data_IF_159345294989
#
_entry.id   IF_159345294989
#
_cell.length_a   1.000
_cell.length_b   1.000
_cell.length_c   1.000
_cell.angle_alpha   90.00
_cell.angle_beta   90.00
_cell.angle_gamma   90.00
#
_symmetry.space_group_name_H-M   'P 1'
#
loop_
_entity.id
_entity.type
_entity.pdbx_description
1 polymer ?
#
# COMPACT_ATOMS: atom_id res chain seq x y z
N UNK A 1 8.08 21.83 5.98
CA UNK A 1 6.97 22.57 4.48
C UNK A 1 6.23 23.02 4.90
N UNK A 2 5.09 23.48 3.76
CA UNK A 2 3.27 23.64 3.80
C UNK A 2 3.32 22.22 3.46
N UNK A 3 1.78 21.60 4.10
CA UNK A 3 0.93 20.48 4.24
C UNK A 3 0.04 20.75 2.98
N UNK A 4 -1.33 20.00 3.50
CA UNK A 4 -2.37 20.46 2.94
C UNK A 4 -2.76 22.12 2.35
N UNK A 5 -2.52 22.54 3.16
CA UNK A 5 -3.05 24.09 2.69
C UNK A 5 -1.28 24.80 2.94
N UNK A 6 -1.11 25.95 1.88
CA UNK A 6 0.31 26.68 2.33
C UNK A 6 0.48 27.45 3.32
N UNK A 7 -0.40 27.57 3.73
CA UNK A 7 -0.61 28.44 5.14
C UNK A 7 -0.45 27.58 6.36
N UNK A 8 -0.59 26.23 6.02
CA UNK A 8 -0.09 25.37 6.96
C UNK A 8 1.55 24.66 7.05
N UNK A 9 2.29 25.08 8.09
CA UNK A 9 3.16 24.35 8.13
C UNK A 9 3.58 22.74 9.13
N UNK A 10 4.44 21.91 8.44
CA UNK A 10 4.72 20.65 9.28
C UNK A 10 5.85 20.24 8.12
N UNK A 11 5.77 18.88 8.63
CA UNK A 11 6.73 17.53 8.12
C UNK A 11 5.47 16.44 7.63
N UNK A 12 5.65 16.03 6.74
CA UNK A 12 5.20 14.53 6.49
C UNK A 12 6.00 13.56 6.45
N UNK A 13 5.54 12.39 7.09
CA UNK A 13 6.05 11.21 7.73
C UNK A 13 5.69 9.80 7.05
N UNK A 14 6.06 9.26 6.77
CA UNK A 14 5.43 7.79 6.15
C UNK A 14 6.35 6.54 7.04
N UNK A 15 5.71 5.98 7.45
CA UNK A 15 6.71 5.29 8.43
C UNK A 15 6.26 3.51 8.13
N UNK A 16 7.77 2.64 8.21
CA UNK A 16 7.57 1.39 8.30
C UNK A 16 7.57 0.81 9.02
N UNK A 17 6.20 0.45 9.64
CA UNK A 17 5.88 -0.33 11.22
C UNK A 17 5.80 -1.53 11.04
N UNK A 18 6.52 -2.78 11.72
CA UNK A 18 6.54 -4.33 11.86
C UNK A 18 5.49 -4.71 12.81
N UNK A 19 4.65 -5.50 11.93
CA UNK A 19 3.83 -6.18 12.98
C UNK A 19 3.65 -7.72 12.94
N UNK A 20 3.89 -8.54 13.85
CA UNK A 20 3.51 -10.65 13.55
C UNK A 20 2.41 -10.50 12.68
N UNK A 21 2.07 -11.68 12.45
CA UNK A 21 0.53 -12.30 12.04
C UNK A 21 -0.49 -12.31 13.67
N UNK A 22 0.29 -12.81 14.30
CA UNK A 22 -0.70 -12.26 15.91
C UNK A 22 -1.05 -11.23 16.43
N UNK A 23 -0.34 -10.08 15.61
CA UNK A 23 -0.82 -8.65 15.78
C UNK A 23 0.43 -8.43 16.74
N UNK A 24 1.70 -8.68 17.03
CA UNK A 24 2.40 -8.31 17.78
C UNK A 24 3.25 -6.97 17.63
N UNK A 25 3.13 -5.90 18.01
CA UNK A 25 4.09 -4.99 17.33
C UNK A 25 5.81 -4.90 17.31
N UNK A 26 5.82 -4.89 16.22
CA UNK A 26 7.87 -5.26 16.66
C UNK A 26 8.29 -3.43 16.76
N UNK A 27 7.62 -2.65 16.15
CA UNK A 27 8.00 -1.41 15.82
C UNK A 27 7.79 -0.54 14.80
N UNK A 28 8.61 0.44 14.94
CA UNK A 28 8.79 1.41 13.63
C UNK A 28 10.55 0.49 13.16
N UNK A 29 10.24 0.53 11.81
CA UNK A 29 11.84 -0.20 11.07
C UNK A 29 12.97 0.86 10.26
N UNK A 30 11.77 1.70 9.30
CA UNK A 30 12.00 2.72 8.66
C UNK A 30 10.93 3.79 8.85
N UNK A 31 11.40 5.14 8.64
CA UNK A 31 10.34 6.40 8.08
C UNK A 31 11.09 7.48 7.46
N UNK A 32 10.53 7.85 6.37
CA UNK A 32 10.63 8.29 5.53
C UNK A 32 9.60 10.07 6.04
N UNK A 33 11.18 10.75 6.12
CA UNK A 33 10.47 12.30 7.02
C UNK A 33 10.50 13.37 5.80
N UNK A 34 9.90 14.09 5.13
CA UNK A 34 10.20 15.09 4.76
C UNK A 34 9.38 16.55 4.50
N UNK A 35 9.83 17.51 4.14
CA UNK A 35 8.97 18.60 3.84
C UNK A 35 9.14 19.44 2.64
N UNK A 36 7.74 19.85 2.39
CA UNK A 36 7.47 20.10 0.68
C UNK A 36 7.93 21.42 0.73
N UNK A 37 8.33 22.09 -0.60
CA UNK A 37 8.67 23.18 -0.61
C UNK A 37 7.17 24.06 -0.97
N UNK A 38 7.39 25.43 -0.83
CA UNK A 38 6.29 26.47 -1.00
C UNK A 38 6.01 26.16 -2.97
N UNK A 39 4.36 26.61 -3.57
CA UNK A 39 3.96 26.83 -4.80
C UNK A 39 4.86 27.56 -4.99
N UNK A 40 5.66 27.79 -6.70
CA UNK A 40 6.01 29.10 -7.06
C UNK A 40 4.84 29.57 -7.31
N UNK A 41 4.95 30.68 -8.73
CA UNK A 41 3.93 31.93 -8.91
C UNK A 41 2.81 31.29 -9.74
N UNK A 42 3.45 29.99 -10.59
CA UNK A 42 2.33 29.11 -11.59
C UNK A 42 1.26 28.11 -10.91
N UNK A 43 2.20 28.13 -9.38
CA UNK A 43 1.24 26.91 -8.53
C UNK A 43 2.27 25.98 -8.34
N UNK A 44 2.88 25.20 -9.60
CA UNK A 44 3.84 24.15 -8.83
C UNK A 44 4.74 23.77 -8.02
N UNK A 45 4.93 22.80 -7.59
CA UNK A 45 5.82 22.56 -6.11
C UNK A 45 6.93 21.91 -7.00
N UNK A 46 7.92 21.96 -6.20
CA UNK A 46 9.08 21.62 -6.53
C UNK A 46 9.51 20.68 -5.92
N UNK A 47 10.84 20.13 -5.73
CA UNK A 47 11.14 19.08 -4.86
C UNK A 47 10.61 17.50 -5.61
N UNK A 48 10.87 16.35 -4.90
CA UNK A 48 10.77 15.02 -5.32
C UNK A 48 9.22 14.46 -5.35
N UNK A 49 9.17 13.71 -6.44
CA UNK A 49 7.49 13.15 -6.07
C UNK A 49 7.35 12.50 -5.20
N UNK A 50 6.14 12.39 -4.08
CA UNK A 50 6.37 12.18 -3.02
C UNK A 50 5.88 10.84 -3.05
N UNK A 51 4.97 9.89 -4.01
CA UNK A 51 4.86 8.36 -4.01
C UNK A 51 6.30 7.40 -4.41
N UNK A 52 7.27 8.33 -4.23
CA UNK A 52 8.81 7.71 -3.99
C UNK A 52 8.70 6.74 -2.51
N UNK A 53 7.80 7.12 -1.84
CA UNK A 53 7.74 7.22 -0.29
C UNK A 53 7.53 5.82 -0.53
N UNK A 54 6.84 4.93 -1.06
CA UNK A 54 6.13 3.56 -1.30
C UNK A 54 7.64 2.94 -1.85
N UNK A 55 7.98 3.13 -2.74
CA UNK A 55 9.60 2.60 -3.90
C UNK A 55 10.56 1.99 -2.08
N UNK A 56 11.20 3.48 -1.61
CA UNK A 56 12.33 3.25 -0.96
C UNK A 56 11.46 2.32 0.69
N UNK A 57 10.60 2.92 0.62
CA UNK A 57 9.93 1.98 1.48
C UNK A 57 10.09 0.17 1.67
N UNK A 58 9.77 -0.05 0.40
CA UNK A 58 9.83 -1.62 -0.18
C UNK A 58 11.39 -2.10 -0.35
N UNK A 59 12.10 -0.73 -0.64
CA UNK A 59 13.74 -1.03 -0.59
C UNK A 59 14.07 -1.65 0.74
N UNK A 60 14.06 -0.68 1.82
CA UNK A 60 14.02 -1.10 3.31
C UNK A 60 13.52 -2.48 3.42
N UNK A 61 12.66 -2.90 3.43
CA UNK A 61 12.09 -4.43 4.16
C UNK A 61 12.98 -5.40 2.67
N UNK A 62 13.29 -4.91 1.54
CA UNK A 62 13.88 -5.72 1.13
C UNK A 62 15.13 -6.25 1.31
N UNK A 63 16.13 -4.98 2.02
CA UNK A 63 16.91 -4.97 2.66
C UNK A 63 17.43 -5.96 4.03
N UNK A 64 16.08 -5.55 5.18
CA UNK A 64 15.67 -6.80 6.26
C UNK A 64 15.50 -8.42 5.60
N UNK A 65 14.99 -8.23 4.23
CA UNK A 65 14.95 -9.44 4.04
C UNK A 65 15.96 -10.61 3.65
N UNK A 66 17.17 -9.70 3.28
CA UNK A 66 18.34 -10.24 3.05
C UNK A 66 19.00 -10.50 4.30
N UNK A 67 18.88 -9.88 5.11
CA UNK A 67 19.34 -10.14 6.97
C UNK A 67 18.17 -11.29 7.35
N UNK A 68 17.42 -11.59 7.42
CA UNK A 68 16.25 -12.78 7.85
C UNK A 68 16.08 -13.47 6.90
N UNK A 69 16.89 -14.83 6.07
CA UNK A 69 16.77 -15.60 5.50
C UNK A 69 15.93 -16.23 5.75
N UNK A 70 15.08 -16.64 7.49
CA UNK A 70 14.40 -17.81 7.54
C UNK A 70 12.70 -17.13 8.12
N UNK A 71 12.80 -15.88 7.71
CA UNK A 71 11.56 -14.65 7.45
C UNK A 71 10.95 -14.47 6.72
N UNK A 72 9.94 -14.62 6.54
CA UNK A 72 8.59 -14.31 5.49
C UNK A 72 8.56 -12.48 5.74
N UNK A 73 8.85 -11.83 5.39
CA UNK A 73 8.52 -10.31 5.07
C UNK A 73 7.48 -10.30 4.02
N UNK A 74 6.64 -9.03 4.54
CA UNK A 74 5.33 -9.00 3.64
C UNK A 74 5.11 -7.80 4.11
N UNK A 75 5.68 -6.62 2.45
CA UNK A 75 5.29 -4.96 2.55
C UNK A 75 3.76 -5.08 2.43
N UNK A 76 2.94 -4.66 3.13
CA UNK A 76 1.59 -4.08 3.11
C UNK A 76 1.40 -2.67 3.31
N UNK A 77 0.49 -2.06 1.69
CA UNK A 77 0.17 -0.55 1.78
C UNK A 77 -1.52 -0.49 1.27
N UNK A 78 -1.99 0.56 1.78
CA UNK A 78 -3.31 1.01 0.82
C UNK A 78 -3.27 1.03 -0.50
N UNK A 79 -4.46 1.86 -0.93
CA UNK A 79 -4.98 2.43 -2.11
C UNK A 79 -3.49 3.11 -2.94
N UNK A 80 -3.27 3.77 -1.62
CA UNK A 80 -1.92 4.72 -2.52
C UNK A 80 -1.06 4.29 -3.14
N UNK A 81 -0.31 2.91 -2.39
CA UNK A 81 0.90 1.97 -2.92
C UNK A 81 0.46 1.50 -3.96
N UNK A 82 -0.90 1.06 -4.52
CA UNK A 82 -1.24 0.94 -5.96
C UNK A 82 -0.63 1.14 -7.59
N UNK A 83 1.02 1.53 -7.28
CA UNK A 83 1.71 2.12 -7.92
C UNK A 83 2.71 1.33 -8.81
N UNK A 84 2.62 1.80 -10.28
CA UNK A 84 3.05 0.11 -10.93
C UNK A 84 5.08 0.42 -10.26
N UNK A 85 5.35 1.87 -10.69
CA UNK A 85 6.92 1.46 -10.10
C UNK A 85 7.31 0.73 -9.15
N UNK A 86 6.43 0.58 -7.75
CA UNK A 86 6.54 -0.25 -6.66
C UNK A 86 6.66 -1.79 -7.01
N UNK A 87 5.68 -2.17 -7.86
CA UNK A 87 5.48 -3.65 -8.56
C UNK A 87 7.13 -3.85 -9.61
N UNK A 88 7.32 -3.05 -10.08
CA UNK A 88 8.79 -2.91 -11.18
C UNK A 88 10.15 -3.17 -10.38
N UNK A 89 10.27 -1.99 -9.02
CA UNK A 89 10.98 -2.50 -8.27
C UNK A 89 11.19 -3.89 -7.70
N UNK A 90 10.01 -4.04 -7.10
CA UNK A 90 10.13 -5.26 -6.20
C UNK A 90 10.87 -6.49 -7.05
N UNK A 91 10.34 -6.42 -8.48
CA UNK A 91 11.06 -7.33 -9.51
C UNK A 91 12.41 -7.06 -10.34
N UNK A 92 12.98 -6.08 -10.19
CA UNK A 92 14.38 -5.83 -10.21
C UNK A 92 15.18 -6.21 -8.99
N UNK A 93 14.49 -6.29 -7.79
CA UNK A 93 15.23 -6.81 -6.79
C UNK A 93 14.91 -7.95 -6.65
N UNK A 94 14.52 -8.63 -7.71
CA UNK A 94 14.56 -10.33 -7.05
C UNK A 94 13.21 -10.54 -6.09
N UNK A 95 12.20 -9.84 -6.02
CA UNK A 95 11.42 -9.92 -4.91
C UNK A 95 11.83 -10.70 -3.35
N UNK A 96 12.87 -9.92 -3.04
CA UNK A 96 12.93 -10.50 -1.87
C UNK A 96 12.30 -10.36 -0.75
N UNK A 97 11.00 -9.27 -0.84
CA UNK A 97 9.61 -9.48 0.19
C UNK A 97 8.54 -9.22 -0.72
N UNK A 98 7.81 -10.29 -0.09
CA UNK A 98 6.86 -10.26 -0.58
C UNK A 98 5.75 -9.35 -0.50
N UNK A 99 4.72 -7.98 -1.49
CA UNK A 99 3.51 -7.48 -1.09
C UNK A 99 2.17 -7.75 -1.36
N UNK A 100 1.63 -7.14 -0.80
CA UNK A 100 0.81 -7.34 -0.41
C UNK A 100 -0.14 -5.39 -0.73
N UNK A 101 -0.75 -5.44 -1.79
CA UNK A 101 -1.36 -4.11 -1.86
C UNK A 101 -2.71 -3.77 -2.28
N UNK A 102 -3.53 -2.71 -1.25
CA UNK A 102 -4.79 -2.98 -1.75
C UNK A 102 -5.22 -2.05 -3.15
N UNK A 103 -5.38 -2.45 -4.39
CA UNK A 103 -5.73 -2.23 -5.52
C UNK A 103 -6.16 -0.64 -5.60
N UNK A 104 -6.18 0.35 -6.22
CA UNK A 104 -6.90 1.48 -6.37
C UNK A 104 -7.16 1.17 -7.92
N UNK A 105 -6.21 0.38 -8.86
CA UNK A 105 -6.86 1.45 -10.40
C UNK A 105 -7.40 -0.82 -10.93
N UNK A 106 -8.28 -0.34 -12.08
CA UNK A 106 -8.60 -1.45 -12.61
C UNK A 106 -7.82 -1.40 -14.01
N UNK A 107 -6.67 -2.01 -13.90
CA UNK A 107 -5.18 -2.29 -14.62
C UNK A 107 -5.77 -3.22 -16.05
N UNK A 108 -5.42 -2.92 -17.03
CA UNK A 108 -5.45 -3.80 -18.20
C UNK A 108 -4.19 -5.25 -18.02
N UNK A 109 -5.09 -6.23 -18.63
CA UNK A 109 -4.61 -7.77 -18.47
C UNK A 109 -3.67 -8.15 -19.79
N UNK A 110 -2.68 -8.31 -19.74
CA UNK A 110 -2.12 -8.95 -21.15
C UNK A 110 -2.82 -9.52 -22.22
N UNK A 111 -3.20 -10.63 -21.36
CA UNK A 111 -4.20 -11.52 -22.14
C UNK A 111 -5.49 -10.97 -22.80
N UNK A 112 -5.85 -9.53 -22.06
CA UNK A 112 -6.56 -8.46 -22.57
C UNK A 112 -7.96 -8.61 -21.60
N UNK A 113 -8.82 -7.99 -21.53
CA UNK A 113 -9.72 -7.20 -20.44
C UNK A 113 -9.42 -6.61 -19.22
N UNK A 114 -9.74 -6.46 -17.84
CA UNK A 114 -9.55 -6.12 -16.93
C UNK A 114 -9.21 -6.59 -15.53
N UNK A 115 -8.48 -6.06 -14.83
CA UNK A 115 -8.58 -6.73 -13.37
C UNK A 115 -9.29 -7.28 -12.75
N UNK A 116 -10.10 -5.95 -12.60
CA UNK A 116 -11.66 -6.57 -11.41
C UNK A 116 -12.86 -7.61 -12.00
N UNK A 117 -12.84 -7.31 -13.55
CA UNK A 117 -13.61 -7.95 -14.33
C UNK A 117 -13.29 -9.63 -14.27
N UNK A 118 -11.98 -9.40 -14.45
CA UNK A 118 -11.38 -11.16 -14.22
C UNK A 118 -11.01 -11.94 -13.17
N UNK A 119 -11.24 -10.91 -11.95
CA UNK A 119 -11.45 -11.69 -10.54
C UNK A 119 -12.57 -12.05 -10.41
N UNK A 120 -13.66 -11.26 -10.26
CA UNK A 120 -15.09 -11.32 -10.11
C UNK A 120 -15.88 -12.47 -11.05
N UNK A 121 -14.90 -12.62 -12.65
CA UNK A 121 -15.56 -13.88 -13.13
C UNK A 121 -14.85 -15.42 -12.46
N UNK A 122 -13.76 -15.19 -11.59
CA UNK A 122 -13.14 -16.45 -11.02
C UNK A 122 -14.13 -17.43 -9.56
N UNK A 123 -14.24 -18.05 -9.66
CA UNK A 123 -14.89 -19.17 -8.71
C UNK A 123 -15.41 -18.81 -7.58
N UNK A 124 -15.87 -18.91 -6.67
CA UNK A 124 -16.10 -18.30 -5.85
C UNK A 124 -15.47 -19.24 -4.26
N UNK A 125 -14.10 -18.90 -3.54
CA UNK A 125 -13.16 -19.67 -2.87
C UNK A 125 -13.85 -19.89 -1.73
N UNK A 126 -14.72 -19.25 -1.35
CA UNK A 126 -15.43 -19.39 0.07
C UNK A 126 -16.13 -17.72 0.81
N UNK A 127 -16.73 -17.83 1.70
CA UNK A 127 -17.19 -16.80 2.41
C UNK A 127 -16.56 -16.33 3.76
N UNK A 128 -16.77 -15.14 4.18
CA UNK A 128 -16.60 -14.60 5.19
C UNK A 128 -17.45 -13.88 5.73
N UNK A 129 -18.06 -13.81 6.94
CA UNK A 129 -19.22 -13.02 7.68
C UNK A 129 -18.49 -12.51 8.53
N UNK A 130 -18.63 -11.08 9.04
CA UNK A 130 -18.48 -10.51 9.97
C UNK A 130 -19.42 -9.00 10.56
N UNK A 131 -19.67 -8.97 11.57
CA UNK A 131 -20.07 -7.64 11.97
C UNK A 131 -19.27 -6.13 11.78
N UNK A 132 -19.66 -5.36 11.30
CA UNK A 132 -19.46 -4.46 10.79
C UNK A 132 -19.89 -2.74 11.61
N UNK A 133 -19.15 -2.60 12.84
CA UNK A 133 -19.52 -1.71 13.89
C UNK A 133 -20.38 -0.61 13.44
N UNK A 134 -21.51 -0.06 13.87
CA UNK A 134 -22.09 0.94 13.51
C UNK A 134 -21.17 2.21 13.72
N UNK A 135 -21.49 2.96 12.66
CA UNK A 135 -21.00 4.74 13.48
C UNK A 135 -21.89 5.93 12.89
N UNK A 136 -21.62 7.02 12.98
CA UNK A 136 -22.53 8.12 13.28
C UNK A 136 -23.12 8.23 11.43
N UNK A 137 -24.59 8.19 11.56
CA UNK A 137 -25.23 7.59 10.50
C UNK A 137 -25.71 6.31 9.63
N UNK A 138 -24.61 5.35 10.53
CA UNK A 138 -24.62 4.11 9.97
C UNK A 138 -24.47 3.03 11.17
N UNK A 139 -26.01 2.23 11.03
CA UNK A 139 -26.61 1.00 11.78
C UNK A 139 -25.21 -0.15 11.94
N UNK A 140 -24.72 -0.62 13.07
CA UNK A 140 -24.21 -1.83 12.82
C UNK A 140 -24.84 -2.96 12.10
N UNK A 141 -24.02 -3.70 11.45
CA UNK A 141 -24.94 -5.07 10.32
C UNK A 141 -23.75 -5.93 10.08
N UNK A 142 -24.45 -6.89 9.92
CA UNK A 142 -23.64 -8.30 9.37
C UNK A 142 -23.03 -7.94 8.08
N UNK A 143 -22.22 -8.33 7.52
CA UNK A 143 -21.40 -8.12 6.24
C UNK A 143 -20.97 -9.66 5.99
N UNK A 144 -21.46 -9.89 5.09
CA UNK A 144 -21.06 -11.18 4.14
C UNK A 144 -19.87 -10.84 2.74
N UNK A 145 -19.01 -11.53 2.93
CA UNK A 145 -18.60 -11.68 1.67
C UNK A 145 -17.99 -12.62 0.97
N UNK A 146 -17.65 -12.66 -0.02
CA UNK A 146 -17.07 -13.93 -1.32
C UNK A 146 -15.63 -13.29 -1.25
N UNK A 147 -14.89 -13.99 -1.07
CA UNK A 147 -13.39 -14.66 -1.53
C UNK A 147 -13.35 -14.95 -2.72
N UNK A 148 -12.84 -14.31 -3.67
CA UNK A 148 -12.37 -14.84 -4.75
C UNK A 148 -10.52 -14.75 -5.08
N UNK A 149 -10.06 -15.21 -6.07
CA UNK A 149 -8.65 -15.07 -5.88
C UNK A 149 -8.32 -15.63 -7.78
N UNK A 150 -7.61 -14.79 -8.55
CA UNK A 150 -7.23 -15.29 -9.56
C UNK A 150 -5.40 -15.02 -9.64
N UNK A 151 -4.81 -15.17 -10.54
CA UNK A 151 -3.50 -15.14 -11.13
C UNK A 151 -3.64 -14.30 -12.52
N UNK A 152 -3.33 -13.09 -12.34
CA UNK A 152 -3.43 -12.04 -13.51
C UNK A 152 -2.01 -11.86 -14.28
#
# INVERSE_FOLDING_TARGET
GPLSYEAQRGMFLHPTYAVTPDREPLGVIDAWMWAREPKDADGNRGGIKESVRWIEGYERVAEQAALLPRTRLVYVTDREGDIAELMARAQELGQPADWLIRSQHNRNLAEGGKLWDSVDASPVLGEITFILPGRAGQKAREVKQELRAQRV
#
